data_IF_113731267740
#
_entry.id   IF_113731267740
#
_cell.length_a   1.000
_cell.length_b   1.000
_cell.length_c   1.000
_cell.angle_alpha   90.00
_cell.angle_beta   90.00
_cell.angle_gamma   90.00
#
_symmetry.space_group_name_H-M   'P 1'
#
loop_
_entity.id
_entity.type
_entity.pdbx_description
1 polymer ?
#
# COMPACT_ATOMS: atom_id res chain seq x y z
N UNK A 1 -22.42 28.66 13.86
CA UNK A 1 -22.42 27.47 14.54
C UNK A 1 -20.31 27.32 14.58
N UNK A 2 -20.35 26.25 14.50
CA UNK A 2 -19.11 25.54 14.68
C UNK A 2 -18.37 25.31 12.91
N UNK A 3 -19.15 24.78 12.06
CA UNK A 3 -19.19 24.97 10.69
C UNK A 3 -19.12 25.96 10.14
N UNK A 4 -19.74 27.12 10.51
CA UNK A 4 -19.17 28.77 10.27
C UNK A 4 -17.50 29.21 10.75
N UNK A 5 -17.50 28.71 11.58
CA UNK A 5 -16.01 28.98 11.88
C UNK A 5 -14.98 28.19 11.19
N UNK A 6 -15.13 27.30 10.47
CA UNK A 6 -14.45 26.36 9.76
C UNK A 6 -14.37 27.01 7.89
N UNK A 7 -15.51 27.17 7.76
CA UNK A 7 -15.74 27.99 6.16
C UNK A 7 -15.07 29.09 6.33
N UNK A 8 -14.72 29.87 7.64
CA UNK A 8 -14.39 31.36 7.22
C UNK A 8 -12.61 30.90 7.64
N UNK A 9 -12.42 30.27 8.29
CA UNK A 9 -10.71 29.91 8.52
C UNK A 9 -9.96 29.10 7.65
N UNK A 10 -10.56 28.36 6.77
CA UNK A 10 -10.68 27.61 5.34
C UNK A 10 -10.50 28.93 4.05
N UNK A 11 -11.00 29.26 4.44
CA UNK A 11 -11.97 30.65 3.12
C UNK A 11 -10.30 31.27 3.21
N UNK A 12 -9.86 31.85 4.45
CA UNK A 12 -8.76 32.86 4.68
C UNK A 12 -7.39 32.05 4.32
N UNK A 13 -7.35 30.64 4.68
CA UNK A 13 -6.33 29.97 4.57
C UNK A 13 -6.40 29.67 3.04
N UNK A 14 -6.75 29.41 2.12
CA UNK A 14 -7.29 29.01 0.54
C UNK A 14 -6.95 30.73 0.00
N UNK A 15 -7.33 31.61 0.06
CA UNK A 15 -6.82 32.86 -0.05
C UNK A 15 -5.48 33.75 -0.07
N UNK A 16 -4.79 32.95 1.24
CA UNK A 16 -3.34 33.24 1.05
C UNK A 16 -2.55 32.37 0.08
N UNK A 17 -3.26 31.04 0.38
CA UNK A 17 -2.39 29.80 -0.53
C UNK A 17 -2.62 30.33 -2.28
N UNK A 18 -3.48 30.75 -2.34
CA UNK A 18 -3.81 31.52 -3.78
C UNK A 18 -2.41 32.87 -3.96
N UNK A 19 -2.62 33.75 -2.80
CA UNK A 19 -1.65 34.64 -3.41
C UNK A 19 -0.10 34.53 -3.14
N UNK A 20 0.59 33.38 -2.25
CA UNK A 20 1.58 32.64 -2.61
C UNK A 20 1.87 31.74 -3.25
N UNK A 21 1.09 31.29 -4.72
CA UNK A 21 1.11 30.63 -5.77
C UNK A 21 1.58 31.64 -6.84
N UNK A 22 0.48 32.73 -6.68
CA UNK A 22 0.50 33.75 -7.76
C UNK A 22 2.16 34.69 -7.40
N UNK A 23 2.38 34.92 -6.64
CA UNK A 23 3.86 35.26 -6.24
C UNK A 23 4.62 34.73 -6.43
N UNK A 24 4.25 33.46 -7.01
CA UNK A 24 5.67 32.30 -7.53
C UNK A 24 6.32 31.79 -5.77
N UNK A 25 6.08 32.08 -4.76
CA UNK A 25 6.89 32.13 -3.62
C UNK A 25 7.01 30.09 -3.37
N UNK A 26 6.20 29.74 -3.39
CA UNK A 26 5.79 28.35 -3.49
C UNK A 26 4.60 27.51 -4.14
N UNK A 27 4.55 26.48 -4.81
CA UNK A 27 3.50 25.59 -5.22
C UNK A 27 2.57 24.78 -4.19
N UNK A 28 1.45 24.51 -4.97
CA UNK A 28 0.60 24.05 -3.85
C UNK A 28 1.33 23.04 -2.83
N UNK A 29 1.73 22.03 -3.14
CA UNK A 29 2.36 20.75 -2.99
C UNK A 29 2.84 21.00 -1.35
N UNK A 30 4.21 21.79 -1.73
CA UNK A 30 4.97 22.68 -0.64
C UNK A 30 4.63 23.53 0.00
N UNK A 31 3.76 24.44 -0.12
CA UNK A 31 2.58 25.26 1.28
C UNK A 31 2.02 24.02 1.86
N UNK A 32 1.18 23.21 1.61
CA UNK A 32 0.45 22.00 2.23
C UNK A 32 1.27 20.85 3.00
N UNK A 33 2.32 20.85 2.19
CA UNK A 33 3.80 20.23 3.44
C UNK A 33 4.06 20.84 4.11
N UNK A 34 4.33 22.23 4.31
CA UNK A 34 4.93 23.33 5.09
C UNK A 34 3.93 23.44 6.45
N UNK A 35 2.99 23.44 5.88
CA UNK A 35 1.46 23.65 7.08
C UNK A 35 1.63 22.49 7.62
N UNK A 36 1.37 21.31 7.20
CA UNK A 36 1.04 19.93 7.85
C UNK A 36 2.47 19.44 8.92
N UNK A 37 3.14 19.91 8.18
CA UNK A 37 4.64 19.30 9.17
C UNK A 37 5.25 20.85 10.03
N UNK A 38 4.65 21.87 9.94
CA UNK A 38 5.17 23.12 11.00
C UNK A 38 3.96 22.88 11.91
N UNK A 39 2.82 22.92 11.68
CA UNK A 39 1.08 23.17 12.16
C UNK A 39 0.82 21.82 12.49
N UNK A 40 1.24 20.79 12.46
CA UNK A 40 0.78 20.12 13.09
C UNK A 40 -0.92 19.57 12.38
N UNK A 41 -1.83 19.97 10.92
CA UNK A 41 -2.72 20.47 10.14
C UNK A 41 -2.75 19.12 9.84
N UNK A 42 -4.01 18.21 9.80
CA UNK A 42 -4.64 16.94 9.49
C UNK A 42 -4.28 16.90 8.09
N UNK A 43 -4.52 17.88 7.40
CA UNK A 43 -4.15 18.04 5.99
C UNK A 43 -3.81 19.23 5.26
N UNK A 44 -3.17 19.57 4.27
CA UNK A 44 -2.24 20.81 3.67
C UNK A 44 -3.96 21.94 3.54
N UNK A 45 -3.55 23.19 3.00
CA UNK A 45 -4.68 24.04 3.11
C UNK A 45 -5.12 24.26 1.63
N UNK A 46 -4.53 23.93 0.75
CA UNK A 46 -4.81 23.62 -0.66
C UNK A 46 -5.83 22.73 -0.96
N UNK A 47 -5.16 21.38 -0.74
CA UNK A 47 -5.96 20.07 -0.53
C UNK A 47 -7.26 20.31 0.20
N UNK A 48 -7.20 20.69 1.39
CA UNK A 48 -8.70 21.33 2.23
C UNK A 48 -9.67 22.03 1.63
N UNK A 49 -8.87 22.87 0.78
CA UNK A 49 -9.70 23.65 -0.09
C UNK A 49 -10.44 23.64 -1.10
N UNK A 50 -9.85 22.60 -1.76
CA UNK A 50 -9.84 21.70 -3.16
C UNK A 50 -11.32 20.45 -2.66
N UNK A 51 -10.80 20.28 -1.64
CA UNK A 51 -11.99 19.02 -1.31
C UNK A 51 -13.30 19.59 -0.53
N UNK A 52 -12.96 21.08 -0.18
CA UNK A 52 -14.49 22.10 -0.11
C UNK A 52 -15.07 22.49 -1.23
N UNK A 53 -14.62 22.85 -2.02
CA UNK A 53 -14.72 23.84 -3.10
C UNK A 53 -14.65 25.47 -3.20
N UNK A 54 -13.68 25.59 -3.85
CA UNK A 54 -13.21 27.17 -4.42
C UNK A 54 -13.63 28.08 -4.30
N UNK A 55 -15.54 27.29 -5.15
CA UNK A 55 -16.82 28.85 -5.52
C UNK A 55 -17.07 28.78 -4.16
N UNK A 56 -17.43 27.76 -3.27
CA UNK A 56 -18.04 27.92 -2.05
C UNK A 56 -17.16 29.05 -0.89
N UNK A 57 -15.93 29.00 -1.21
CA UNK A 57 -15.33 29.49 -0.55
C UNK A 57 -14.57 31.13 -0.54
N UNK A 58 -14.74 31.17 -2.00
CA UNK A 58 -15.15 32.27 -2.67
C UNK A 58 -16.11 33.11 -2.27
N UNK A 59 -17.27 32.32 -2.46
CA UNK A 59 -18.63 33.34 -2.02
C UNK A 59 -18.33 33.78 -0.27
N UNK A 60 -18.20 32.66 0.53
CA UNK A 60 -17.22 33.17 1.99
C UNK A 60 -17.25 34.06 2.12
N UNK A 61 -15.63 34.29 1.26
CA UNK A 61 -14.93 35.67 1.45
C UNK A 61 -15.87 36.96 1.14
N UNK A 62 -16.33 37.10 -0.14
CA UNK A 62 -17.07 37.77 -0.34
C UNK A 62 -18.33 38.30 0.67
N UNK A 63 -18.94 37.63 1.17
CA UNK A 63 -19.94 37.70 1.93
C UNK A 63 -19.36 38.24 3.43
N UNK A 64 -17.94 37.85 3.87
CA UNK A 64 -17.35 38.57 4.67
C UNK A 64 -16.80 40.03 4.37
N UNK A 65 -16.44 40.01 3.62
CA UNK A 65 -15.58 41.52 2.76
C UNK A 65 -16.92 42.35 2.94
N UNK A 66 -18.04 41.98 2.22
CA UNK A 66 -19.59 42.57 2.51
C UNK A 66 -19.79 43.18 3.60
N UNK A 67 -19.71 42.36 4.60
CA UNK A 67 -20.39 42.43 5.95
C UNK A 67 -19.32 43.33 6.58
N UNK A 68 -18.17 43.30 6.92
CA UNK A 68 -17.32 44.04 7.63
C UNK A 68 -16.33 45.10 7.14
N UNK A 69 -16.41 44.90 5.72
CA UNK A 69 -15.17 45.75 5.35
C UNK A 69 -13.83 46.04 5.15
N UNK A 70 -13.11 44.29 5.75
CA UNK A 70 -11.66 44.35 6.09
C UNK A 70 -10.90 43.61 4.86
N UNK A 71 -10.24 44.24 4.55
CA UNK A 71 -9.04 44.41 3.49
C UNK A 71 -8.54 42.44 3.75
N UNK A 72 -8.17 41.72 4.81
CA UNK A 72 -8.50 40.32 4.60
C UNK A 72 -9.28 39.77 4.18
N UNK A 73 -10.33 40.04 3.91
CA UNK A 73 -11.67 39.55 3.02
C UNK A 73 -11.46 39.40 1.42
N UNK A 74 -10.98 40.46 0.99
CA UNK A 74 -10.55 40.64 -0.06
C UNK A 74 -10.18 39.41 -0.92
N UNK A 75 -11.25 38.82 -2.03
CA UNK A 75 -10.56 37.61 -2.83
C UNK A 75 -9.32 37.78 -3.54
N UNK A 76 -8.57 36.69 -3.73
CA UNK A 76 -7.09 37.42 -4.47
C UNK A 76 -7.22 36.54 -5.84
N UNK A 77 -7.48 37.56 -6.76
CA UNK A 77 -7.44 37.45 -8.34
C UNK A 77 -7.62 35.70 -8.87
N UNK A 78 -6.45 35.02 -8.20
CA UNK A 78 -6.07 34.11 -8.53
C UNK A 78 -6.86 32.78 -8.17
N UNK A 79 -7.21 32.85 -7.45
CA UNK A 79 -8.26 32.42 -6.49
C UNK A 79 -9.55 32.27 -7.30
N UNK A 80 -10.38 33.41 -7.70
CA UNK A 80 -11.47 34.17 -8.25
C UNK A 80 -11.62 32.96 -9.63
N UNK A 81 -10.20 33.25 -10.36
CA UNK A 81 -10.17 32.76 -11.57
C UNK A 81 -9.85 30.82 -11.60
N UNK A 82 -9.37 30.77 -10.75
CA UNK A 82 -9.89 29.09 -10.26
C UNK A 82 -10.67 28.28 -9.83
N UNK A 83 -11.77 29.39 -8.90
CA UNK A 83 -13.17 29.02 -8.80
C UNK A 83 -14.44 29.25 -10.11
N UNK A 84 -14.09 30.26 -10.83
CA UNK A 84 -14.52 30.47 -11.98
C UNK A 84 -14.32 29.14 -13.18
N UNK A 85 -12.95 28.39 -13.49
CA UNK A 85 -12.79 27.74 -14.22
C UNK A 85 -13.19 26.65 -13.69
N UNK A 86 -13.66 26.39 -12.31
CA UNK A 86 -14.03 25.12 -12.22
C UNK A 86 -12.59 23.94 -11.66
N UNK A 87 -11.45 24.60 -11.82
CA UNK A 87 -10.05 24.25 -11.11
C UNK A 87 -9.94 24.13 -10.24
N UNK A 88 -9.17 22.96 -9.33
CA UNK A 88 -8.87 23.12 -7.99
C UNK A 88 -7.23 24.09 -8.05
N UNK A 89 -6.52 24.11 -6.98
CA UNK A 89 -5.13 24.77 -6.75
C UNK A 89 -4.14 23.02 -7.40
N UNK A 90 -4.76 21.80 -7.32
CA UNK A 90 -3.56 20.71 -7.94
C UNK A 90 -4.44 20.62 -8.95
N UNK A 91 -5.03 21.49 -9.79
CA UNK A 91 -5.92 21.29 -11.34
C UNK A 91 -7.36 21.05 -11.72
N UNK A 92 -7.66 20.96 -12.88
CA UNK A 92 -9.32 20.72 -12.82
C UNK A 92 -9.33 19.60 -12.05
N UNK A 93 -10.43 19.61 -11.54
CA UNK A 93 -11.28 17.98 -11.00
C UNK A 93 -11.50 16.92 -12.00
N UNK A 94 -10.58 16.21 -12.70
CA UNK A 94 -10.68 15.28 -13.65
C UNK A 94 -11.64 14.17 -12.73
N UNK A 95 -12.89 13.83 -13.58
CA UNK A 95 -13.25 13.10 -12.72
C UNK A 95 -12.53 11.48 -12.62
N UNK A 96 -11.53 11.75 -13.37
CA UNK A 96 -10.45 10.44 -13.12
C UNK A 96 -9.64 10.27 -12.11
N UNK A 97 -9.50 11.22 -11.37
CA UNK A 97 -8.51 11.95 -9.84
C UNK A 97 -9.12 11.68 -8.39
N UNK A 98 -10.17 10.97 -8.54
CA UNK A 98 -10.96 11.11 -7.09
C UNK A 98 -10.58 9.34 -7.08
N UNK A 99 -9.83 8.49 -8.06
CA UNK A 99 -9.02 7.17 -7.60
C UNK A 99 -7.54 7.44 -6.74
N UNK A 100 -7.97 7.03 -5.34
CA UNK A 100 -6.97 6.54 -5.19
C UNK A 100 -5.76 7.60 -4.73
N UNK A 101 -5.60 8.72 -4.11
CA UNK A 101 -4.69 9.18 -3.92
C UNK A 101 -4.05 9.26 -1.94
N UNK A 102 -3.78 7.53 -2.31
CA UNK A 102 -2.67 7.25 -0.71
C UNK A 102 -1.41 8.15 -0.45
N UNK A 103 -1.36 8.76 0.67
CA UNK A 103 -0.50 9.40 1.19
C UNK A 103 1.09 8.52 1.24
N UNK A 104 1.00 7.59 1.34
CA UNK A 104 2.42 6.78 1.89
C UNK A 104 2.00 5.35 0.82
N UNK A 105 1.42 5.16 -0.10
CA UNK A 105 1.82 4.34 -1.09
C UNK A 105 1.34 5.09 -2.09
N UNK A 106 1.78 4.06 -3.75
CA UNK A 106 1.55 4.13 -4.74
C UNK A 106 0.49 2.91 -5.68
N UNK A 107 -0.55 3.12 -5.81
CA UNK A 107 -1.20 2.32 -6.23
C UNK A 107 -1.78 2.67 -7.86
N UNK A 108 -1.51 1.50 -8.46
CA UNK A 108 -2.31 1.40 -9.89
C UNK A 108 -2.63 -0.17 -10.62
N UNK A 109 -3.05 -0.21 -11.61
CA UNK A 109 -3.23 -1.12 -12.66
C UNK A 109 -2.92 -0.98 -13.57
N UNK A 110 -2.27 -2.02 -13.70
CA UNK A 110 -1.56 -1.94 -15.24
C UNK A 110 -2.30 -3.49 -15.95
N UNK A 111 -2.75 -3.51 -16.91
CA UNK A 111 -3.51 -4.46 -17.44
C UNK A 111 -4.31 -5.82 -16.85
N UNK A 112 -3.64 -6.60 -16.10
CA UNK A 112 -4.57 -7.75 -15.10
C UNK A 112 -3.64 -7.59 -13.64
N UNK A 113 -2.93 -6.79 -13.45
CA UNK A 113 -1.75 -6.43 -12.23
C UNK A 113 -2.03 -5.53 -11.45
N UNK A 114 -2.26 -5.38 -9.87
CA UNK A 114 -2.70 -4.87 -9.53
C UNK A 114 -1.24 -4.19 -8.56
N UNK A 115 -0.23 -3.16 -8.66
CA UNK A 115 0.81 -2.64 -7.87
C UNK A 115 0.50 -2.39 -6.90
N UNK A 116 0.63 -2.33 -5.71
CA UNK A 116 1.03 -1.56 -4.29
C UNK A 116 2.46 -1.36 -3.99
N UNK A 117 3.13 -0.08 -4.42
CA UNK A 117 4.20 0.28 -3.95
C UNK A 117 4.47 0.96 -2.71
N UNK A 118 5.21 0.83 -2.22
CA UNK A 118 5.24 1.84 -0.90
C UNK A 118 5.89 2.79 -0.98
N UNK A 119 5.34 4.30 -0.59
CA UNK A 119 5.87 5.22 -1.53
C UNK A 119 6.16 6.54 -0.19
N UNK A 120 7.39 5.52 0.98
CA UNK A 120 8.16 6.30 1.72
C UNK A 120 9.70 6.46 1.44
N UNK A 121 10.23 6.34 0.65
CA UNK A 121 12.11 6.14 0.16
C UNK A 121 12.86 7.27 0.99
N UNK A 122 12.66 8.52 1.51
CA UNK A 122 12.86 9.39 2.62
C UNK A 122 13.21 8.65 3.54
N UNK A 123 12.24 7.77 4.29
CA UNK A 123 12.74 6.69 5.55
C UNK A 123 12.62 5.42 5.11
N UNK A 124 13.38 5.11 4.23
CA UNK A 124 13.41 3.84 4.07
C UNK A 124 12.09 2.97 3.68
N UNK A 125 10.90 3.48 3.42
CA UNK A 125 9.62 2.67 3.40
C UNK A 125 9.32 1.94 4.53
N UNK A 126 9.48 2.98 5.56
CA UNK A 126 8.86 2.30 7.22
C UNK A 126 7.34 2.67 7.05
N UNK A 127 7.34 1.23 8.54
CA UNK A 127 5.29 1.14 8.10
C UNK A 127 4.94 2.16 9.17
N UNK A 128 4.17 2.85 9.04
CA UNK A 128 3.60 3.69 10.41
C UNK A 128 2.05 2.95 10.14
N UNK A 129 1.12 3.55 10.84
CA UNK A 129 -0.15 3.24 11.36
C UNK A 129 -1.13 3.68 10.12
N UNK A 130 -0.70 4.72 9.67
CA UNK A 130 -1.54 5.57 8.20
C UNK A 130 -0.84 4.81 7.07
N UNK A 131 0.38 4.00 6.92
CA UNK A 131 0.18 3.14 5.87
C UNK A 131 -0.27 1.88 5.83
N UNK A 132 -0.62 1.32 7.27
CA UNK A 132 -1.27 0.13 7.57
C UNK A 132 -2.88 0.51 7.21
N UNK A 133 -3.43 1.47 7.44
CA UNK A 133 -4.70 2.00 7.01
C UNK A 133 -4.96 1.66 5.64
N UNK A 134 -3.98 2.60 4.49
CA UNK A 134 -4.10 3.14 3.31
C UNK A 134 -3.91 1.25 2.79
N UNK A 135 -3.06 0.44 3.31
CA UNK A 135 -2.81 -0.50 2.84
C UNK A 135 -4.04 -1.68 2.51
N UNK A 136 -4.58 -1.46 3.28
CA UNK A 136 -5.79 -2.54 4.25
C UNK A 136 -6.56 -1.82 3.26
N UNK A 137 -6.68 -0.61 2.76
CA UNK A 137 -7.65 -0.17 1.68
C UNK A 137 -7.35 -0.55 0.69
N UNK A 138 -6.00 -0.69 -0.08
CA UNK A 138 -5.41 -1.00 -1.21
C UNK A 138 -6.11 -1.99 -1.94
N UNK A 139 -5.44 -3.01 -0.60
CA UNK A 139 -6.00 -4.13 -0.85
C UNK A 139 -7.29 -4.92 -1.10
N UNK A 140 -8.23 -4.13 -0.42
CA UNK A 140 -9.37 -4.39 -0.48
C UNK A 140 -10.15 -3.98 -1.40
N UNK A 141 -9.58 -3.02 -2.56
CA UNK A 141 -9.95 -1.94 -3.79
C UNK A 141 -9.95 -2.89 -4.63
N UNK A 142 -8.48 -3.26 -4.70
CA UNK A 142 -7.80 -4.26 -5.77
C UNK A 142 -8.42 -5.63 -5.79
N UNK A 143 -8.50 -6.09 -5.00
CA UNK A 143 -9.79 -7.28 -5.03
C UNK A 143 -11.23 -7.15 -5.14
N UNK A 144 -11.78 -5.98 -5.19
CA UNK A 144 -12.82 -5.58 -5.68
C UNK A 144 -13.04 -5.37 -7.35
N UNK A 145 -11.65 -5.58 -7.63
CA UNK A 145 -11.65 -5.55 -9.54
C UNK A 145 -11.59 -6.46 -9.99
N UNK A 146 -12.56 -6.52 -10.69
CA UNK A 146 -12.78 -7.98 -11.37
C UNK A 146 -11.63 -8.47 -12.08
N UNK A 147 -11.16 -7.24 -12.95
CA UNK A 147 -9.84 -7.33 -13.52
C UNK A 147 -8.38 -7.98 -13.35
N UNK A 148 -8.40 -7.57 -12.01
CA UNK A 148 -7.14 -7.51 -11.16
C UNK A 148 -6.87 -9.27 -10.97
N UNK A 149 -5.56 -9.77 -10.97
CA UNK A 149 -5.66 -11.28 -11.05
C UNK A 149 -3.95 -11.56 -10.61
N UNK A 150 -3.90 -10.89 -10.53
CA UNK A 150 -2.58 -10.83 -9.56
C UNK A 150 -1.88 -9.55 -9.08
N UNK A 151 -1.38 -9.31 -8.04
CA UNK A 151 -0.81 -8.03 -7.18
C UNK A 151 0.79 -7.97 -6.98
N UNK A 152 1.01 -7.16 -7.29
CA UNK A 152 2.45 -6.81 -7.16
C UNK A 152 3.11 -5.98 -6.11
N UNK A 153 3.97 -6.07 -4.81
CA UNK A 153 3.87 -5.46 -3.89
C UNK A 153 5.87 -4.73 -4.32
N UNK A 154 5.87 -3.74 -3.83
CA UNK A 154 7.36 -3.07 -4.06
C UNK A 154 7.86 -1.88 -3.25
N UNK A 155 8.96 -1.29 -2.95
CA UNK A 155 9.06 -0.31 -2.21
C UNK A 155 9.54 1.02 -3.40
N UNK A 156 9.52 1.80 -3.28
CA UNK A 156 10.06 2.88 -3.98
C UNK A 156 11.07 3.30 -3.75
N UNK A 157 12.05 3.65 -4.63
CA UNK A 157 13.42 3.59 -4.49
C UNK A 157 14.60 2.90 -4.30
N UNK A 158 15.79 2.99 -3.95
CA UNK A 158 16.49 1.82 -3.96
C UNK A 158 17.10 1.32 -3.03
N UNK A 159 17.05 1.95 -1.81
CA UNK A 159 17.60 1.35 -0.56
C UNK A 159 16.80 1.07 0.17
N UNK A 160 15.26 0.47 -0.07
CA UNK A 160 14.87 -0.61 0.97
C UNK A 160 13.17 -0.98 0.32
N UNK A 161 13.27 -2.37 0.50
CA UNK A 161 11.46 -2.48 0.19
C UNK A 161 10.86 -1.76 1.53
N UNK A 162 11.28 -2.42 2.38
CA UNK A 162 10.70 -1.73 3.98
C UNK A 162 11.60 -2.08 5.33
N UNK A 163 12.24 -0.77 5.52
CA UNK A 163 12.94 -0.81 6.97
C UNK A 163 12.85 -1.29 8.44
N UNK A 164 10.96 -1.42 7.81
CA UNK A 164 10.14 -1.89 9.08
C UNK A 164 9.48 -1.38 9.84
N UNK A 165 8.65 -1.58 10.87
CA UNK A 165 8.41 -0.40 11.91
C UNK A 165 8.45 1.16 11.85
N UNK A 166 7.53 2.40 11.33
CA UNK A 166 8.50 3.69 12.06
C UNK A 166 8.70 3.18 13.69
N UNK A 167 9.41 3.48 14.02
CA UNK A 167 9.99 3.16 15.29
C UNK A 167 9.87 4.59 16.33
N UNK A 168 10.28 5.80 15.22
CA UNK A 168 10.15 7.22 15.84
C UNK A 168 9.06 7.87 16.22
N UNK A 169 7.97 7.23 15.40
CA UNK A 169 6.56 7.71 15.92
C UNK A 169 5.78 6.76 16.98
N UNK A 170 6.51 5.31 16.87
CA UNK A 170 5.88 4.04 17.80
C UNK A 170 6.21 5.02 19.19
N UNK A 171 7.75 5.37 19.22
CA UNK A 171 8.21 6.39 20.54
C UNK A 171 7.78 7.58 20.66
N UNK A 172 7.17 8.50 20.03
CA UNK A 172 6.74 9.60 20.02
C UNK A 172 5.18 9.88 20.59
N UNK A 173 4.21 8.57 20.42
CA UNK A 173 2.73 8.12 21.00
C UNK A 173 3.53 7.55 22.83
N UNK A 174 4.68 7.74 23.08
CA UNK A 174 4.55 7.17 24.71
C UNK A 174 4.62 5.75 24.48
N UNK A 175 4.97 4.56 25.79
CA UNK A 175 5.15 3.31 25.47
C UNK A 175 3.40 3.17 26.75
N UNK A 176 2.54 3.05 25.30
CA UNK A 176 1.46 2.66 25.60
C UNK A 176 0.81 1.46 25.75
N UNK A 177 1.05 0.64 26.80
CA UNK A 177 0.74 -1.01 26.18
C UNK A 177 -0.75 -1.41 25.84
N UNK A 178 -1.56 -0.64 25.67
CA UNK A 178 -2.83 -1.25 25.10
C UNK A 178 -2.70 -0.08 23.18
N UNK A 179 -2.22 0.64 23.40
CA UNK A 179 -2.07 1.41 21.88
C UNK A 179 -1.18 -0.15 20.69
N UNK A 180 0.10 -0.40 21.76
CA UNK A 180 0.98 -1.35 21.42
C UNK A 180 0.39 -2.53 20.79
N UNK A 181 -1.16 -2.58 21.70
CA UNK A 181 -1.45 -3.82 20.84
C UNK A 181 -1.81 -3.86 19.92
N UNK A 182 -2.81 -2.33 19.73
CA UNK A 182 -3.92 -2.08 18.93
C UNK A 182 -3.57 -1.59 17.21
N UNK A 183 -2.14 -1.29 17.58
CA UNK A 183 -0.93 -1.39 16.55
C UNK A 183 -0.94 -2.74 16.16
N UNK A 184 -0.46 -3.84 17.46
CA UNK A 184 -0.14 -5.12 16.49
C UNK A 184 -1.03 -5.34 15.80
N UNK A 185 -2.26 -5.54 16.50
CA UNK A 185 -3.16 -6.20 15.94
C UNK A 185 -3.98 -5.43 14.04
N UNK A 186 -3.84 -4.48 13.96
CA UNK A 186 -4.13 -3.34 12.99
C UNK A 186 -3.26 -3.95 11.83
N UNK A 187 -0.99 -4.12 12.13
CA UNK A 187 -0.42 -4.56 11.17
C UNK A 187 -0.77 -6.08 10.83
N UNK A 188 -1.51 -6.97 11.92
CA UNK A 188 -1.68 -8.24 11.75
C UNK A 188 -2.93 -8.55 10.70
N UNK A 189 -4.15 -8.08 10.82
CA UNK A 189 -5.30 -7.67 10.64
C UNK A 189 -4.65 -7.56 8.52
N UNK A 190 -4.18 -6.07 8.51
CA UNK A 190 -3.74 -5.62 7.40
C UNK A 190 -2.82 -6.84 6.24
N UNK A 191 -2.08 -7.22 7.22
CA UNK A 191 -0.99 -8.41 6.68
C UNK A 191 -1.73 -9.21 5.88
N UNK A 192 -2.37 -9.93 6.97
CA UNK A 192 -3.42 -10.86 6.94
C UNK A 192 -4.63 -10.72 5.76
N UNK A 193 -5.23 -10.09 5.77
CA UNK A 193 -5.91 -9.45 3.74
C UNK A 193 -4.51 -9.42 3.00
N UNK A 194 -3.68 -8.94 2.39
CA UNK A 194 -2.80 -9.56 1.71
C UNK A 194 -2.59 -10.67 1.15
N UNK A 195 -2.05 -11.61 2.83
CA UNK A 195 -2.03 -13.01 2.67
C UNK A 195 -3.27 -14.01 2.26
N UNK A 196 -4.37 -13.67 2.21
CA UNK A 196 -5.68 -14.45 1.81
C UNK A 196 -6.11 -13.47 0.81
N UNK A 197 -5.77 -12.61 0.25
CA UNK A 197 -5.73 -11.99 -1.04
C UNK A 197 -6.32 -13.34 -1.87
N UNK A 198 -7.62 -13.26 -3.03
CA UNK A 198 -7.71 -13.99 -4.02
C UNK A 198 -6.63 -14.35 -4.84
N UNK A 199 -6.23 -13.01 -5.64
CA UNK A 199 -4.79 -13.20 -6.59
C UNK A 199 -3.70 -13.52 -5.73
N UNK A 200 -3.00 -14.21 -6.34
CA UNK A 200 -1.79 -14.08 -6.01
C UNK A 200 -0.84 -13.29 -5.80
N UNK A 201 0.30 -12.75 -4.97
CA UNK A 201 0.67 -11.94 -4.55
C UNK A 201 2.66 -11.65 -4.80
N UNK A 202 3.14 -11.12 -5.23
CA UNK A 202 4.15 -11.33 -6.10
C UNK A 202 5.48 -10.18 -4.92
N UNK A 203 6.29 -9.79 -4.18
CA UNK A 203 6.97 -9.10 -3.74
C UNK A 203 8.60 -8.87 -4.54
N UNK A 204 8.69 -7.72 -4.89
CA UNK A 204 9.73 -7.20 -5.65
C UNK A 204 10.77 -6.49 -4.41
N UNK A 205 11.84 -6.91 -3.84
CA UNK A 205 12.33 -6.64 -3.25
C UNK A 205 13.48 -6.12 -3.12
N UNK A 206 14.15 -4.92 -3.21
CA UNK A 206 14.77 -3.85 -3.22
C UNK A 206 15.55 -3.61 -2.26
N UNK A 207 16.59 -3.77 -1.65
CA UNK A 207 17.72 -2.90 0.15
C UNK A 207 17.23 -3.57 0.69
N UNK A 208 16.89 -3.24 1.62
CA UNK A 208 16.49 -3.15 2.92
C UNK A 208 15.37 -4.04 3.43
N UNK A 209 15.15 -5.21 3.90
CA UNK A 209 13.55 -5.77 4.38
C UNK A 209 13.59 -6.16 5.46
N UNK A 210 13.20 -5.65 6.38
CA UNK A 210 13.70 -5.15 7.52
C UNK A 210 12.72 -5.37 8.24
N UNK A 211 12.29 -6.32 9.62
CA UNK A 211 11.12 -6.27 10.97
C UNK A 211 10.30 -6.84 10.46
N UNK A 212 8.87 -5.49 10.42
CA UNK A 212 7.58 -5.28 9.81
C UNK A 212 7.73 -5.61 8.38
N UNK A 213 8.75 -4.37 7.53
CA UNK A 213 9.17 -5.09 5.91
C UNK A 213 9.08 -6.54 5.62
N UNK A 214 9.81 -7.06 6.54
CA UNK A 214 9.84 -8.85 6.38
C UNK A 214 8.94 -9.20 6.52
N UNK A 215 7.91 -8.94 7.78
CA UNK A 215 6.77 -9.46 8.15
C UNK A 215 5.48 -9.60 6.77
N UNK A 216 5.53 -8.42 6.34
CA UNK A 216 5.13 -7.96 5.38
C UNK A 216 5.18 -9.13 3.64
N UNK A 217 6.37 -8.85 3.39
CA UNK A 217 6.92 -9.72 2.51
C UNK A 217 6.93 -11.11 2.90
N UNK A 218 6.50 -12.03 3.81
CA UNK A 218 6.14 -13.33 4.24
C UNK A 218 4.70 -13.14 3.82
N UNK A 219 4.08 -12.63 3.50
CA UNK A 219 2.50 -12.65 3.48
C UNK A 219 2.13 -12.62 1.77
N UNK A 220 3.71 -12.34 1.01
CA UNK A 220 3.58 -12.55 -0.73
C UNK A 220 3.31 -13.63 -1.01
N UNK A 221 3.07 -14.34 -1.74
CA UNK A 221 3.35 -15.80 -2.38
C UNK A 221 4.50 -16.24 -2.93
N UNK A 222 4.90 -15.37 -3.15
CA UNK A 222 6.11 -15.44 -3.96
C UNK A 222 7.01 -13.94 -4.05
N UNK A 223 8.64 -14.37 -3.75
CA UNK A 223 9.64 -12.93 -3.33
C UNK A 223 10.61 -12.95 -4.66
N UNK A 224 11.02 -11.85 -5.14
CA UNK A 224 12.04 -11.94 -5.64
C UNK A 224 12.92 -10.65 -5.38
N UNK A 225 14.15 -10.79 -4.78
CA UNK A 225 15.07 -10.33 -4.72
C UNK A 225 16.69 -9.60 -5.34
N UNK A 226 16.95 -8.16 -5.09
CA UNK A 226 17.82 -7.89 -5.63
C UNK A 226 19.07 -8.29 -5.31
N UNK A 227 20.58 -8.51 -5.66
CA UNK A 227 21.44 -9.30 -5.32
C UNK A 227 22.18 -8.58 -3.75
N UNK A 228 21.95 -7.29 -3.83
CA UNK A 228 22.15 -6.34 -2.74
C UNK A 228 21.31 -6.54 -1.24
N UNK A 229 19.93 -6.93 -1.84
CA UNK A 229 18.78 -6.91 -0.19
C UNK A 229 19.36 -7.72 0.90
N UNK A 230 19.23 -6.82 1.94
CA UNK A 230 19.30 -7.55 3.21
C UNK A 230 18.05 -7.34 3.73
N UNK A 231 17.74 -8.81 4.61
CA UNK A 231 16.52 -9.25 5.10
C UNK A 231 16.64 -10.02 6.74
N UNK A 232 15.97 -9.51 7.45
CA UNK A 232 15.96 -10.24 8.89
C UNK A 232 14.87 -9.17 9.40
N UNK A 233 14.75 -9.60 10.96
CA UNK A 233 14.02 -9.44 11.91
C UNK A 233 14.94 -8.89 12.74
N UNK A 234 14.98 -7.75 13.26
CA UNK A 234 16.15 -6.96 14.32
C UNK A 234 15.41 -6.56 15.41
N UNK A 235 13.66 -6.88 15.82
CA UNK A 235 13.44 -6.75 16.95
C UNK A 235 13.94 -7.01 17.93
N UNK A 236 14.30 -8.37 18.28
CA UNK A 236 14.97 -8.73 19.40
C UNK A 236 16.19 -7.44 19.66
N UNK A 237 16.76 -6.57 19.15
CA UNK A 237 18.14 -5.26 19.32
C UNK A 237 17.40 -4.46 20.10
N UNK A 238 15.81 -4.36 19.74
CA UNK A 238 15.06 -3.39 20.60
C UNK A 238 14.03 -3.87 21.82
N UNK A 239 14.69 -5.66 22.41
CA UNK A 239 13.64 -6.08 23.08
C UNK A 239 12.33 -6.83 23.27
N UNK A 240 12.13 -6.02 21.92
CA UNK A 240 10.86 -6.96 20.92
C UNK A 240 10.83 -7.95 20.48
N UNK A 241 9.68 -7.98 19.67
CA UNK A 241 9.49 -9.50 19.24
C UNK A 241 8.83 -8.67 17.66
N UNK A 242 8.88 -9.81 16.35
CA UNK A 242 8.07 -9.32 15.62
C UNK A 242 6.88 -9.18 15.92
N UNK A 243 6.31 -7.88 15.74
CA UNK A 243 4.78 -7.99 16.15
C UNK A 243 3.33 -7.85 15.00
N UNK A 244 3.59 -8.17 14.17
CA UNK A 244 2.54 -8.48 12.52
C UNK A 244 2.36 -9.76 12.22
N UNK A 245 3.14 -10.45 12.70
CA UNK A 245 3.17 -11.75 12.02
C UNK A 245 3.89 -13.04 12.08
N UNK A 246 5.17 -12.40 11.90
CA UNK A 246 6.36 -13.01 11.78
C UNK A 246 6.69 -13.97 12.46
N UNK A 247 6.39 -14.44 13.94
CA UNK A 247 6.64 -15.42 14.86
C UNK A 247 5.94 -16.75 13.95
N UNK A 248 4.71 -16.38 13.17
CA UNK A 248 3.79 -17.15 12.83
C UNK A 248 3.91 -17.57 11.54
N UNK A 249 3.95 -16.46 10.05
CA UNK A 249 4.15 -16.98 8.72
C UNK A 249 5.43 -17.52 8.54
N UNK A 250 6.95 -16.74 9.18
CA UNK A 250 7.90 -17.23 8.87
C UNK A 250 8.27 -18.50 8.72
N UNK A 251 7.84 -19.21 9.83
CA UNK A 251 7.91 -20.74 10.32
C UNK A 251 7.71 -21.77 9.49
N UNK A 252 6.55 -21.38 8.50
CA UNK A 252 5.66 -21.73 7.72
C UNK A 252 6.35 -22.17 5.87
N UNK A 253 7.37 -21.06 5.62
CA UNK A 253 8.67 -20.37 4.63
C UNK A 253 9.99 -21.15 5.21
N UNK A 254 10.70 -20.99 5.96
CA UNK A 254 11.49 -21.28 6.33
C UNK A 254 11.92 -22.31 7.22
N UNK A 255 10.96 -22.54 7.45
CA UNK A 255 10.55 -24.14 8.98
C UNK A 255 11.19 -23.22 10.18
N UNK A 256 11.23 -24.02 11.91
CA UNK A 256 10.73 -23.26 12.55
C UNK A 256 12.26 -23.33 13.54
N UNK A 257 12.63 -24.18 12.76
CA UNK A 257 14.51 -23.79 13.67
C UNK A 257 15.08 -22.70 12.77
N UNK A 258 15.13 -22.21 11.46
CA UNK A 258 15.71 -21.20 10.37
C UNK A 258 14.66 -19.69 11.01
N UNK A 259 13.73 -19.92 11.45
CA UNK A 259 12.57 -18.62 11.91
C UNK A 259 13.57 -18.49 13.03
N UNK A 260 13.25 -19.17 14.05
CA UNK A 260 14.15 -19.15 15.50
C UNK A 260 15.50 -18.65 15.23
N UNK A 261 16.39 -19.08 14.29
CA UNK A 261 17.53 -18.25 14.19
C UNK A 261 17.32 -16.92 13.25
N UNK A 262 16.84 -16.68 12.72
CA UNK A 262 16.38 -15.44 12.24
C UNK A 262 16.09 -14.12 13.26
N UNK A 263 14.85 -14.90 13.88
CA UNK A 263 14.47 -14.02 14.87
C UNK A 263 15.19 -13.84 16.42
N UNK A 264 15.79 -14.52 16.74
CA UNK A 264 16.62 -14.84 17.97
C UNK A 264 17.89 -14.40 17.80
N UNK A 265 18.77 -14.43 16.81
CA UNK A 265 19.67 -13.90 16.69
C UNK A 265 19.65 -12.16 16.21
N UNK A 266 18.53 -11.51 15.39
CA UNK A 266 18.44 -10.66 15.21
C UNK A 266 19.14 -9.73 13.98
N UNK A 267 20.00 -10.64 13.27
CA UNK A 267 20.83 -10.92 12.23
C UNK A 267 20.59 -10.14 10.93
N UNK A 268 21.30 -9.90 10.03
CA UNK A 268 21.16 -9.77 9.09
C UNK A 268 22.08 -10.51 7.58
N UNK A 269 20.60 -10.94 6.66
CA UNK A 269 21.37 -12.12 6.15
C UNK A 269 21.26 -11.70 4.56
N UNK A 270 21.61 -11.88 3.81
CA UNK A 270 21.83 -11.22 2.48
C UNK A 270 20.92 -12.32 1.58
N UNK A 271 20.62 -11.72 0.55
CA UNK A 271 19.53 -12.45 -0.41
C UNK A 271 19.89 -13.98 -0.84
N UNK A 272 21.14 -13.90 -0.89
CA UNK A 272 21.16 -15.85 -1.81
C UNK A 272 21.32 -17.27 -0.32
N UNK A 273 21.79 -16.27 0.93
CA UNK A 273 21.20 -16.60 2.06
C UNK A 273 19.81 -17.63 2.66
N UNK A 274 18.92 -16.06 1.96
CA UNK A 274 17.46 -16.16 2.76
C UNK A 274 17.01 -17.13 1.02
N UNK A 275 17.65 -17.42 -0.01
CA UNK A 275 17.39 -18.50 -0.82
C UNK A 275 17.66 -19.67 -0.75
N UNK A 276 18.28 -19.43 -0.11
CA UNK A 276 19.11 -21.26 0.93
C UNK A 276 17.70 -21.44 1.66
N UNK A 277 17.74 -20.99 2.28
CA UNK A 277 16.75 -20.94 3.53
C UNK A 277 15.14 -21.04 3.04
N UNK A 278 14.95 -20.95 1.56
CA UNK A 278 13.78 -21.00 0.88
C UNK A 278 12.87 -19.78 1.04
N UNK A 279 13.18 -18.62 2.00
CA UNK A 279 12.15 -17.04 1.80
C UNK A 279 12.10 -17.07 0.40
N UNK A 280 13.23 -16.39 -0.40
CA UNK A 280 13.35 -15.92 -1.73
C UNK A 280 13.28 -17.06 -2.21
N UNK A 281 12.84 -16.77 -3.49
CA UNK A 281 12.06 -17.48 -5.32
C UNK A 281 13.24 -17.65 -5.58
N UNK A 282 13.13 -16.08 -5.82
CA UNK A 282 14.38 -15.78 -7.11
C UNK A 282 15.12 -14.54 -6.67
N UNK A 283 16.95 -14.61 -6.96
CA UNK A 283 17.78 -13.52 -6.25
C UNK A 283 18.27 -13.21 -7.63
N UNK A 284 18.22 -11.44 -8.17
CA UNK A 284 18.53 -11.42 -9.55
C UNK A 284 19.04 -9.55 -9.53
N UNK A 285 19.80 -9.25 -10.45
CA UNK A 285 19.70 -7.60 -10.55
C UNK A 285 18.97 -6.49 -10.21
N UNK A 286 17.34 -6.95 -11.20
CA UNK A 286 16.16 -6.17 -11.51
C UNK A 286 15.56 -6.55 -11.00
N UNK A 287 15.33 -6.89 -9.61
CA UNK A 287 14.24 -6.96 -8.95
C UNK A 287 12.61 -6.93 -9.02
N UNK A 288 12.41 -5.78 -9.22
CA UNK A 288 10.70 -5.07 -9.58
C UNK A 288 10.82 -5.60 -10.72
N UNK A 289 11.79 -5.19 -11.70
CA UNK A 289 11.66 -5.74 -13.02
C UNK A 289 10.87 -7.60 -13.22
N UNK A 290 12.07 -8.47 -12.66
CA UNK A 290 11.57 -9.32 -12.44
C UNK A 290 9.96 -9.84 -12.12
N UNK A 291 9.94 -9.04 -10.38
CA UNK A 291 8.96 -9.36 -9.76
C UNK A 291 7.08 -9.16 -10.73
N UNK A 292 7.60 -7.72 -11.63
CA UNK A 292 6.78 -7.51 -12.64
C UNK A 292 6.41 -8.18 -13.91
N UNK A 293 7.59 -9.26 -14.09
CA UNK A 293 6.94 -10.70 -15.33
C UNK A 293 6.58 -11.46 -14.75
N UNK A 294 6.98 -11.78 -13.38
CA UNK A 294 6.47 -12.88 -12.66
C UNK A 294 5.08 -12.36 -12.54
N UNK A 295 4.44 -11.26 -12.15
CA UNK A 295 2.84 -10.71 -11.93
C UNK A 295 2.65 -11.44 -13.00
N UNK A 296 2.63 -10.48 -13.87
CA UNK A 296 2.12 -10.99 -15.60
C UNK A 296 2.13 -12.34 -16.07
N UNK A 297 3.06 -13.12 -16.01
CA UNK A 297 2.73 -14.51 -15.98
C UNK A 297 1.55 -15.18 -14.86
N UNK A 298 1.98 -14.97 -13.29
CA UNK A 298 0.40 -15.28 -12.67
C UNK A 298 -0.79 -14.64 -13.59
N UNK A 299 -0.78 -13.41 -13.40
CA UNK A 299 -1.87 -12.81 -14.01
C UNK A 299 -2.58 -13.62 -15.66
N UNK A 300 -1.81 -14.03 -16.22
CA UNK A 300 -2.34 -14.79 -17.35
C UNK A 300 -2.54 -16.50 -17.09
N UNK A 301 -2.42 -17.06 -15.85
CA UNK A 301 -2.79 -18.19 -15.55
C UNK A 301 -4.37 -18.18 -14.96
N UNK A 302 -5.24 -19.41 -14.73
CA UNK A 302 -6.09 -19.37 -14.44
C UNK A 302 -6.09 -18.90 -13.03
N UNK A 303 -7.72 -18.11 -12.95
CA UNK A 303 -7.84 -17.32 -11.73
C UNK A 303 -8.22 -18.04 -10.59
N UNK A 304 -9.48 -18.76 -10.92
CA UNK A 304 -10.23 -19.60 -10.16
C UNK A 304 -9.37 -20.75 -9.45
N UNK A 305 -8.37 -21.38 -10.70
CA UNK A 305 -7.61 -22.00 -9.24
C UNK A 305 -6.49 -21.92 -9.23
N UNK A 306 -5.79 -21.04 -9.46
CA UNK A 306 -4.94 -19.95 -8.17
C UNK A 306 -5.32 -19.49 -6.73
N UNK A 307 -7.09 -19.00 -7.12
CA UNK A 307 -7.06 -18.64 -6.03
C UNK A 307 -8.17 -19.34 -4.92
N UNK A 308 -8.06 -21.16 -5.40
CA UNK A 308 -8.23 -22.22 -4.65
C UNK A 308 -7.42 -23.01 -3.97
N UNK A 309 -6.44 -22.76 -5.22
CA UNK A 309 -5.11 -23.57 -4.43
C UNK A 309 -4.51 -22.80 -3.72
N UNK A 310 -4.19 -21.31 -3.07
CA UNK A 310 -3.74 -20.47 -2.37
C UNK A 310 -4.78 -20.92 -1.07
N UNK A 311 -5.92 -20.94 -1.53
CA UNK A 311 -7.05 -21.07 0.27
C UNK A 311 -6.66 -22.34 0.89
N UNK A 312 -6.72 -23.74 -0.26
CA UNK A 312 -6.41 -25.07 0.18
C UNK A 312 -4.85 -24.84 0.89
N UNK A 313 -3.55 -24.03 0.63
CA UNK A 313 -2.79 -24.32 1.22
C UNK A 313 -2.73 -23.41 2.49
N UNK A 314 -3.09 -22.23 2.58
CA UNK A 314 -3.24 -21.99 3.86
C UNK A 314 -4.20 -22.47 4.62
N UNK A 315 -5.33 -22.90 4.32
CA UNK A 315 -6.24 -23.64 5.76
C UNK A 315 -5.04 -25.16 6.08
N UNK A 316 -4.79 -25.44 5.18
CA UNK A 316 -3.34 -26.89 5.12
C UNK A 316 -2.70 -26.38 6.81
N UNK A 317 -2.06 -25.26 6.72
CA UNK A 317 -1.06 -25.09 7.80
C UNK A 317 -1.25 -25.19 8.99
N UNK A 318 -2.40 -25.30 9.61
CA UNK A 318 -3.24 -25.21 10.97
C UNK A 318 -3.76 -26.78 10.83
N UNK A 319 -4.58 -27.38 9.92
CA UNK A 319 -4.94 -28.74 9.46
C UNK A 319 -5.19 -29.00 8.17
N UNK A 320 -4.13 -30.21 8.24
CA UNK A 320 -3.88 -30.87 6.73
C UNK A 320 -5.71 -31.14 6.43
N UNK A 321 -6.21 -31.69 7.00
CA UNK A 321 -7.47 -32.30 6.78
C UNK A 321 -8.91 -31.57 6.07
N UNK A 322 -8.41 -30.13 6.93
CA UNK A 322 -9.28 -29.17 6.37
C UNK A 322 -8.56 -28.50 4.65
N UNK A 323 -6.80 -28.73 5.31
CA UNK A 323 -6.77 -27.97 3.61
C UNK A 323 -7.38 -29.31 2.10
N UNK A 324 -6.69 -30.22 2.69
CA UNK A 324 -7.63 -31.77 2.11
C UNK A 324 -8.88 -31.64 1.03
N UNK A 325 -9.50 -30.89 2.44
CA UNK A 325 -11.01 -31.02 2.19
C UNK A 325 -11.62 -29.66 0.81
N UNK A 326 -10.81 -28.47 1.09
CA UNK A 326 -10.81 -27.57 0.43
C UNK A 326 -10.44 -27.67 -1.23
N UNK A 327 -9.27 -28.38 -1.14
CA UNK A 327 -8.64 -29.32 -2.31
C UNK A 327 -9.93 -30.23 -3.17
N UNK A 328 -10.54 -30.91 -2.80
CA UNK A 328 -11.51 -31.83 -2.83
C UNK A 328 -12.28 -30.95 -3.81
N UNK A 329 -13.10 -30.02 -2.90
CA UNK A 329 -14.25 -29.25 -3.29
C UNK A 329 -14.05 -28.83 -4.47
N UNK A 330 -13.19 -28.00 -4.48
CA UNK A 330 -11.93 -27.05 -5.65
C UNK A 330 -12.20 -27.70 -6.69
N UNK A 331 -11.69 -29.03 -6.66
CA UNK A 331 -11.00 -29.95 -7.86
C UNK A 331 -12.36 -30.63 -8.65
N UNK A 332 -13.26 -30.84 -7.52
CA UNK A 332 -14.94 -30.72 -8.13
C UNK A 332 -15.45 -29.90 -8.64
N UNK A 333 -15.37 -28.45 -8.56
CA UNK A 333 -15.60 -26.86 -9.01
C UNK A 333 -15.28 -27.05 -10.38
N UNK A 334 -13.78 -27.00 -10.16
CA UNK A 334 -13.09 -26.83 -11.85
C UNK A 334 -13.18 -27.42 -12.78
N UNK A 335 -13.42 -28.96 -12.16
CA UNK A 335 -13.91 -29.66 -13.39
C UNK A 335 -15.38 -28.85 -14.73
N UNK A 336 -15.76 -27.99 -14.20
CA UNK A 336 -17.22 -27.24 -14.78
C UNK A 336 -16.91 -25.82 -14.92
N UNK A 337 -15.75 -25.43 -15.15
CA UNK A 337 -14.95 -24.28 -15.85
C UNK A 337 -14.78 -24.35 -17.14
N UNK A 338 -15.23 -22.96 -17.74
CA UNK A 338 -14.59 -22.71 -19.01
C UNK A 338 -12.98 -22.99 -19.53
N UNK A 339 -12.30 -22.75 -18.41
CA UNK A 339 -10.77 -22.44 -18.42
C UNK A 339 -10.37 -24.15 -18.43
N UNK A 340 -11.21 -24.89 -17.62
CA UNK A 340 -10.85 -26.50 -17.57
C UNK A 340 -10.62 -26.73 -19.13
N UNK A 341 -11.77 -26.55 -20.25
CA UNK A 341 -11.94 -26.85 -21.33
C UNK A 341 -10.94 -25.84 -22.38
N UNK A 342 -10.62 -24.88 -22.05
CA UNK A 342 -9.73 -23.89 -22.65
C UNK A 342 -7.97 -24.50 -22.45
N UNK A 343 -8.05 -24.98 -21.32
CA UNK A 343 -6.74 -25.35 -21.26
C UNK A 343 -6.30 -27.27 -21.39
N UNK A 344 -7.30 -27.97 -21.59
CA UNK A 344 -7.22 -29.19 -22.28
C UNK A 344 -7.27 -28.79 -23.91
N UNK A 345 -7.70 -28.04 -24.21
CA UNK A 345 -7.77 -27.69 -26.11
C UNK A 345 -6.48 -27.23 -26.17
N UNK A 346 -6.46 -25.91 -25.49
CA UNK A 346 -4.85 -25.04 -26.09
C UNK A 346 -3.86 -26.60 -25.49
N UNK A 347 -3.19 -27.48 -24.62
CA UNK A 347 -2.59 -28.76 -24.77
C UNK A 347 -2.95 -29.36 -25.27
N UNK A 348 -3.62 -29.82 -26.01
CA UNK A 348 -3.80 -30.88 -27.30
C UNK A 348 -3.84 -30.30 -28.67
N UNK A 349 -3.79 -29.11 -28.78
CA UNK A 349 -3.04 -27.92 -30.11
C UNK A 349 -1.70 -27.46 -29.67
N UNK A 350 -0.98 -27.68 -28.90
CA UNK A 350 0.31 -27.00 -28.43
C UNK A 350 0.38 -25.44 -29.03
N UNK A 351 -1.07 -24.92 -27.98
CA UNK A 351 -1.24 -23.49 -28.08
C UNK A 351 -1.30 -23.09 -26.80
N UNK A 352 -0.70 -21.50 -26.67
CA UNK A 352 -1.05 -21.40 -24.92
C UNK A 352 -2.31 -20.64 -25.12
N UNK A 353 -2.87 -20.91 -23.81
CA UNK A 353 -4.21 -20.96 -23.23
C UNK A 353 -4.63 -19.58 -22.48
N UNK A 354 -6.11 -19.08 -22.80
CA UNK A 354 -6.30 -17.84 -22.65
C UNK A 354 -7.35 -17.97 -21.46
N UNK A 355 -7.20 -18.13 -20.21
CA UNK A 355 -8.05 -17.68 -19.31
C UNK A 355 -8.68 -16.85 -18.99
N UNK A 356 -10.35 -17.38 -18.92
CA UNK A 356 -11.22 -15.62 -18.49
C UNK A 356 -11.82 -15.80 -17.14
N UNK A 357 -11.52 -17.26 -16.00
CA UNK A 357 -12.04 -17.02 -14.76
C UNK A 357 -13.24 -17.21 -15.21
N UNK A 358 -13.84 -18.42 -15.73
CA UNK A 358 -15.17 -18.92 -15.96
C UNK A 358 -15.40 -20.09 -16.05
#
# INVERSE_FOLDING_TARGET
GREDIQERLLALMANEVAGLIAEDVADPADIDRAVKLGAGFPDGPAKMADDYGLTALVEALDNLHEATGAERYVVEDSLRELAESGAGFYGPADESDEENSYETLGVEVDGRVGHIELQRPHRMNTISSELLEELGTAIDELEAEDDVRAILLSGAGDRAFSAGADVQSMAAGGANPLEAVELSKLGQETFGKLEAADAPVVAGIDGYCLGGGMELATCADMRVAGRSAELGQPEHNLGLLPGWGGTQRLRHIVGEGRAKEIIFTAERYDAETMADYGFINEVVDEPTERAWELARDLAAGPPVAQRFTKRAMLAGRGDTDAGLEIESQAFGHLMNTEDLMEGITAFMGDEEPEFEGK
#
